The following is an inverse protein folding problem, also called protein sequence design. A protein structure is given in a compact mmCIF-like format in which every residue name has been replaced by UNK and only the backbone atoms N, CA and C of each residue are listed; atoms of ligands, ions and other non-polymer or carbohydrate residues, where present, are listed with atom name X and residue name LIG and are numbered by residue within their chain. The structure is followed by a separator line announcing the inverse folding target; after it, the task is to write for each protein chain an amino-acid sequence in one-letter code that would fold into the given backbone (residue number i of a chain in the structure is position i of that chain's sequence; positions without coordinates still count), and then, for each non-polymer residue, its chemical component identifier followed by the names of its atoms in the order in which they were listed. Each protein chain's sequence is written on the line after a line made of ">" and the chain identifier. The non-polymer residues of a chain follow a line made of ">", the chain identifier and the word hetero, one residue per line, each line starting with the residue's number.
data_IF_499352100058
#
_entry.id   IF_499352100058
#
_cell.length_a   1.000
_cell.length_b   1.000
_cell.length_c   1.000
_cell.angle_alpha   90.00
_cell.angle_beta   90.00
_cell.angle_gamma   90.00
#
_symmetry.space_group_name_H-M   'P 1'
#
loop_
_entity.id
_entity.type
_entity.pdbx_description
1 polymer ?
#
# COMPACT_ATOMS: atom_id res chain seq x y z
N UNK A 1 22.70 71.63 -23.22
CA UNK A 1 21.08 73.17 -23.18
C UNK A 1 20.02 72.12 -22.76
N UNK A 2 19.09 72.14 -22.09
CA UNK A 2 18.06 71.32 -21.17
C UNK A 2 16.48 71.67 -22.59
N UNK A 3 16.20 70.66 -22.41
CA UNK A 3 14.88 70.77 -23.32
C UNK A 3 14.19 69.88 -21.67
N UNK A 4 12.73 70.95 -21.27
CA UNK A 4 11.74 70.71 -20.82
C UNK A 4 10.41 70.34 -21.45
N UNK A 5 9.83 69.30 -21.48
CA UNK A 5 8.67 68.76 -22.11
C UNK A 5 7.78 68.77 -21.11
N UNK A 6 6.64 69.54 -21.38
CA UNK A 6 5.45 69.31 -20.14
C UNK A 6 4.47 68.59 -20.68
N UNK A 7 3.46 68.10 -19.42
CA UNK A 7 2.99 66.76 -19.59
C UNK A 7 1.54 67.32 -19.75
N UNK A 8 0.80 66.64 -20.32
CA UNK A 8 -0.55 66.48 -20.56
C UNK A 8 -1.22 65.82 -19.76
N UNK A 9 -2.58 66.49 -18.82
CA UNK A 9 -3.10 65.43 -17.65
C UNK A 9 -4.57 65.02 -18.17
N UNK A 10 -4.56 63.63 -18.13
CA UNK A 10 -5.18 62.85 -18.21
C UNK A 10 -6.65 62.32 -17.31
N UNK A 11 -7.63 62.40 -17.74
CA UNK A 11 -9.23 62.59 -16.42
C UNK A 11 -9.47 61.22 -15.99
N UNK A 12 -9.67 61.23 -14.52
CA UNK A 12 -9.33 60.27 -13.70
C UNK A 12 -10.80 59.14 -14.31
N UNK A 13 -11.02 58.09 -14.40
CA UNK A 13 -12.16 57.34 -14.20
C UNK A 13 -12.21 57.03 -12.44
N UNK A 14 -14.01 57.28 -11.69
CA UNK A 14 -13.65 57.17 -11.13
C UNK A 14 -13.49 55.73 -10.22
N UNK A 15 -13.10 55.44 -9.31
CA UNK A 15 -12.33 54.44 -8.44
C UNK A 15 -13.08 52.87 -8.45
N UNK A 16 -14.67 53.47 -7.86
CA UNK A 16 -16.15 52.78 -7.16
C UNK A 16 -15.75 51.56 -8.13
N UNK A 17 -16.66 52.07 -9.33
CA UNK A 17 -16.65 51.53 -10.90
C UNK A 17 -15.40 50.29 -11.14
N UNK A 18 -14.23 50.78 -11.56
CA UNK A 18 -13.03 49.59 -11.28
C UNK A 18 -12.84 48.36 -10.36
N UNK A 19 -13.60 49.09 -9.13
CA UNK A 19 -13.14 48.14 -7.76
C UNK A 19 -14.35 46.76 -8.09
N UNK A 20 -15.81 47.51 -8.70
CA UNK A 20 -16.99 46.46 -8.47
C UNK A 20 -16.96 44.90 -9.59
N UNK A 21 -16.54 45.07 -10.54
CA UNK A 21 -16.07 44.54 -12.18
C UNK A 21 -14.85 43.89 -12.04
N UNK A 22 -13.79 44.25 -11.10
CA UNK A 22 -12.72 43.42 -10.36
C UNK A 22 -12.89 41.99 -9.35
N UNK A 23 -14.16 42.57 -8.82
CA UNK A 23 -14.83 41.42 -7.72
C UNK A 23 -15.66 40.76 -8.16
N UNK A 24 -16.55 40.87 -8.82
CA UNK A 24 -16.90 40.02 -9.65
C UNK A 24 -15.87 38.87 -10.65
N UNK A 25 -15.46 39.71 -11.41
CA UNK A 25 -14.40 38.44 -12.08
C UNK A 25 -13.63 37.83 -11.07
N UNK A 26 -13.12 38.43 -10.12
CA UNK A 26 -12.30 37.45 -9.01
C UNK A 26 -13.26 36.60 -9.00
N UNK A 27 -14.67 37.09 -8.37
CA UNK A 27 -15.35 35.73 -8.18
C UNK A 27 -15.72 34.39 -8.96
N UNK A 28 -15.96 34.90 -10.29
CA UNK A 28 -16.50 33.61 -11.11
C UNK A 28 -15.42 32.65 -11.40
N UNK A 29 -13.48 33.72 -11.40
CA UNK A 29 -12.78 32.92 -11.30
C UNK A 29 -12.35 31.82 -10.31
N UNK A 30 -12.63 32.04 -8.76
CA UNK A 30 -12.53 31.54 -7.65
C UNK A 30 -13.71 29.94 -8.22
N UNK A 31 -14.54 30.32 -8.92
CA UNK A 31 -15.58 29.30 -8.84
C UNK A 31 -15.31 28.24 -9.75
N UNK A 32 -14.10 28.52 -10.43
CA UNK A 32 -13.84 27.08 -11.45
C UNK A 32 -12.89 26.34 -11.09
N UNK A 33 -11.97 26.58 -9.64
CA UNK A 33 -11.45 25.79 -9.64
C UNK A 33 -11.60 24.59 -8.49
N UNK A 34 -12.84 24.16 -8.08
CA UNK A 34 -13.30 23.59 -7.12
C UNK A 34 -13.76 22.55 -8.33
N UNK A 35 -12.77 21.72 -9.12
CA UNK A 35 -13.07 20.37 -10.07
C UNK A 35 -12.05 19.64 -8.58
N UNK A 36 -13.11 19.08 -7.98
CA UNK A 36 -12.77 17.54 -6.95
C UNK A 36 -11.80 17.00 -7.89
N UNK A 37 -10.63 16.53 -7.29
CA UNK A 37 -9.83 15.68 -6.88
C UNK A 37 -10.66 14.40 -7.42
N UNK A 38 -10.72 13.92 -8.28
CA UNK A 38 -11.33 11.99 -8.55
C UNK A 38 -11.35 11.42 -7.61
N UNK A 39 -11.73 10.61 -7.11
CA UNK A 39 -11.45 10.14 -6.10
C UNK A 39 -9.80 8.40 -6.49
N UNK A 40 -9.37 8.86 -5.78
CA UNK A 40 -7.85 7.71 -5.79
C UNK A 40 -8.67 6.63 -6.11
N UNK A 41 -8.32 5.91 -7.55
CA UNK A 41 -8.95 4.57 -7.56
C UNK A 41 -8.02 3.55 -6.87
N UNK A 42 -8.77 3.63 -5.80
CA UNK A 42 -8.08 1.99 -5.23
C UNK A 42 -7.98 0.91 -6.23
N UNK A 43 -6.46 0.66 -6.74
CA UNK A 43 -5.91 -0.40 -7.52
C UNK A 43 -6.07 -1.52 -6.43
N UNK A 44 -6.59 -2.79 -7.01
CA UNK A 44 -6.76 -3.91 -6.43
C UNK A 44 -5.20 -4.39 -6.10
N UNK A 45 -5.20 -5.24 -5.20
CA UNK A 45 -3.78 -6.11 -4.89
C UNK A 45 -3.31 -7.12 -6.37
N UNK A 46 -1.91 -7.33 -6.47
CA UNK A 46 -2.01 -8.15 -7.41
C UNK A 46 -2.40 -9.26 -7.44
N UNK A 47 -2.28 -10.08 -8.49
CA UNK A 47 -2.96 -11.25 -8.52
C UNK A 47 -2.75 -12.31 -9.61
N UNK A 48 -1.80 -13.29 -8.79
CA UNK A 48 -1.13 -14.74 -9.59
C UNK A 48 -2.01 -15.91 -9.49
N UNK A 49 -1.82 -16.32 -10.49
CA UNK A 49 -2.46 -17.80 -11.18
C UNK A 49 -0.95 -19.12 -11.44
N UNK A 50 -1.94 -19.93 -10.58
CA UNK A 50 -1.27 -21.39 -11.79
C UNK A 50 -1.05 -21.11 -12.79
N UNK A 51 0.43 -21.51 -12.93
CA UNK A 51 0.68 -22.26 -14.20
C UNK A 51 0.98 -23.76 -14.64
N UNK A 52 0.71 -24.57 -15.69
CA UNK A 52 0.80 -25.81 -15.50
C UNK A 52 0.70 -27.18 -14.06
N UNK A 53 -0.77 -26.37 -13.37
CA UNK A 53 -0.92 -27.42 -12.44
C UNK A 53 -0.34 -26.32 -10.81
N UNK A 54 0.71 -25.71 -10.97
CA UNK A 54 1.66 -24.94 -9.98
C UNK A 54 1.19 -23.15 -9.96
N UNK A 55 1.75 -23.08 -8.81
CA UNK A 55 1.74 -21.64 -8.06
C UNK A 55 2.80 -21.52 -7.18
N UNK A 56 3.82 -20.78 -8.07
CA UNK A 56 4.88 -20.48 -6.91
C UNK A 56 5.30 -19.05 -6.53
N UNK A 57 5.55 -18.37 -5.31
CA UNK A 57 6.00 -17.42 -4.89
C UNK A 57 6.46 -17.62 -3.85
N UNK A 58 7.02 -16.34 -3.27
CA UNK A 58 7.84 -15.67 -2.21
C UNK A 58 7.37 -15.07 -1.32
N UNK A 59 7.19 -15.09 0.08
CA UNK A 59 6.45 -13.87 0.70
C UNK A 59 7.41 -13.59 2.27
N UNK A 60 7.72 -12.62 2.28
CA UNK A 60 8.44 -12.02 3.07
C UNK A 60 7.09 -11.60 4.36
N UNK A 61 7.17 -11.74 5.57
CA UNK A 61 6.79 -11.15 7.09
C UNK A 61 7.55 -10.42 7.56
N UNK A 62 7.39 -9.20 7.26
CA UNK A 62 8.04 -7.95 7.90
C UNK A 62 7.53 -6.58 8.10
N UNK A 63 8.26 -5.38 9.11
CA UNK A 63 7.58 -4.56 9.41
C UNK A 63 7.26 -3.47 8.72
N UNK A 64 6.39 -3.10 8.12
CA UNK A 64 6.03 -1.78 7.33
C UNK A 64 6.91 -0.16 7.90
N UNK A 65 6.98 0.42 7.13
CA UNK A 65 7.51 1.65 7.63
C UNK A 65 6.32 2.54 8.43
N UNK A 66 5.37 2.17 8.55
CA UNK A 66 4.13 3.03 9.63
C UNK A 66 4.03 1.83 10.63
N UNK A 67 5.26 0.61 10.40
CA UNK A 67 5.36 -0.24 12.02
C UNK A 67 4.31 -0.97 11.72
N UNK A 68 3.56 -1.35 11.24
CA UNK A 68 2.55 -2.53 11.17
C UNK A 68 3.02 -3.56 10.40
N UNK A 69 2.54 -4.85 10.78
CA UNK A 69 3.14 -5.93 10.50
C UNK A 69 2.65 -6.51 8.88
N UNK A 70 3.35 -7.20 8.12
CA UNK A 70 2.76 -7.68 6.52
C UNK A 70 3.69 -8.35 5.76
N UNK A 71 2.58 -9.02 4.89
CA UNK A 71 3.11 -9.96 4.07
C UNK A 71 4.00 -8.81 2.97
N UNK A 72 5.09 -8.89 2.35
CA UNK A 72 5.96 -8.23 1.48
C UNK A 72 5.80 -9.42 0.39
N UNK A 73 5.76 -9.33 -0.80
CA UNK A 73 6.17 -9.72 -2.17
C UNK A 73 6.59 -8.54 -3.28
N UNK A 74 7.44 -9.82 -3.65
CA UNK A 74 8.56 -8.67 -4.26
C UNK A 74 8.80 -6.96 -4.03
N UNK A 75 9.23 -6.99 -2.70
CA UNK A 75 9.57 -5.94 -1.88
C UNK A 75 9.12 -4.82 -1.66
N UNK A 76 7.72 -5.23 -2.01
CA UNK A 76 6.36 -4.46 -1.62
C UNK A 76 5.32 -4.93 -0.67
N UNK A 77 4.88 -3.93 0.34
CA UNK A 77 3.68 -4.58 1.26
C UNK A 77 2.41 -4.96 1.03
N UNK A 78 2.59 -5.67 -0.31
CA UNK A 78 1.24 -5.88 -1.06
C UNK A 78 1.40 -7.04 -1.59
N UNK A 79 0.59 -8.15 -0.65
CA UNK A 79 0.49 -9.17 -0.22
C UNK A 79 -0.46 -9.54 -2.25
N UNK A 80 -0.39 -10.88 -3.01
CA UNK A 80 -1.24 -10.80 -3.99
C UNK A 80 -1.95 -11.69 -3.80
N UNK A 81 -3.56 -11.51 -4.60
CA UNK A 81 -4.63 -12.41 -4.72
C UNK A 81 -4.03 -13.63 -5.38
N UNK A 82 -3.80 -15.22 -4.84
CA UNK A 82 -3.84 -16.09 -5.50
C UNK A 82 -4.49 -16.77 -5.76
N UNK A 83 -4.98 -17.55 -7.08
CA UNK A 83 -5.96 -17.65 -7.74
C UNK A 83 -5.18 -19.32 -8.55
N UNK A 84 -6.41 -20.41 -7.53
CA UNK A 84 -5.26 -21.32 -7.95
C UNK A 84 -7.25 -22.45 -8.75
N UNK A 85 -6.94 -23.62 -9.23
CA UNK A 85 -8.21 -24.30 -9.19
C UNK A 85 -7.91 -26.30 -8.53
N UNK A 86 -8.86 -26.64 -8.35
CA UNK A 86 -8.97 -28.46 -7.93
C UNK A 86 -7.46 -28.87 -8.56
N UNK A 87 -6.73 -29.49 -7.88
CA UNK A 87 -5.96 -30.21 -8.42
C UNK A 87 -4.47 -29.43 -8.71
N UNK A 88 -4.21 -27.93 -8.76
CA UNK A 88 -3.43 -27.57 -8.87
C UNK A 88 -2.51 -27.40 -7.14
N UNK A 89 -1.34 -27.43 -7.34
CA UNK A 89 -0.08 -27.49 -6.51
C UNK A 89 0.22 -25.79 -5.97
N UNK A 90 0.14 -25.57 -4.58
CA UNK A 90 0.73 -24.06 -4.18
C UNK A 90 1.70 -24.31 -3.51
N UNK A 91 2.58 -23.47 -3.76
CA UNK A 91 4.28 -23.31 -3.26
C UNK A 91 4.56 -21.98 -2.94
N UNK A 92 4.80 -22.07 -1.17
CA UNK A 92 5.02 -20.64 -1.04
C UNK A 92 6.57 -20.90 -0.30
N UNK A 93 7.66 -19.86 -0.46
CA UNK A 93 8.49 -19.99 0.15
C UNK A 93 8.45 -18.79 1.21
N UNK A 94 7.89 -19.14 2.35
CA UNK A 94 7.94 -18.16 3.47
C UNK A 94 9.11 -17.81 4.00
N UNK A 95 9.35 -16.53 4.14
CA UNK A 95 10.64 -16.02 4.73
C UNK A 95 10.27 -14.80 6.24
N UNK A 96 10.78 -15.51 7.24
CA UNK A 96 10.24 -14.46 8.54
C UNK A 96 11.47 -13.50 8.64
N UNK A 97 11.37 -12.26 8.45
CA UNK A 97 12.09 -10.90 8.37
C UNK A 97 11.43 -10.16 9.64
N UNK A 98 10.80 -10.42 10.56
CA UNK A 98 10.22 -9.65 11.73
C UNK A 98 11.68 -9.94 12.49
N UNK A 99 11.87 -8.58 13.47
CA UNK A 99 12.70 -8.75 14.36
C UNK A 99 13.06 -9.66 15.41
N UNK A 100 14.02 -10.29 15.84
CA UNK A 100 14.47 -10.73 16.66
C UNK A 100 14.14 -10.63 18.44
N UNK A 101 13.59 -9.29 18.61
CA UNK A 101 13.25 -8.91 19.65
C UNK A 101 12.10 -8.51 18.70
N UNK A 102 10.81 -9.09 19.55
CA UNK A 102 9.45 -8.21 19.14
C UNK A 102 9.16 -6.80 20.35
N UNK A 103 8.71 -5.81 19.22
CA UNK A 103 8.45 -4.69 19.52
C UNK A 103 6.99 -4.50 20.78
N UNK A 104 6.55 -5.40 20.59
CA UNK A 104 5.27 -5.65 21.75
C UNK A 104 5.13 -6.09 23.16
N UNK A 105 4.93 -5.94 24.05
CA UNK A 105 5.02 -6.61 25.24
C UNK A 105 4.07 -7.93 25.41
N UNK A 106 4.42 -8.92 26.00
CA UNK A 106 3.41 -10.26 26.27
C UNK A 106 3.37 -10.46 27.74
N UNK A 107 2.56 -11.05 28.11
CA UNK A 107 1.80 -10.72 29.33
C UNK A 107 3.04 -11.29 30.57
N UNK A 108 3.69 -12.49 29.75
CA UNK A 108 4.63 -13.09 30.86
C UNK A 108 6.06 -13.32 30.42
N UNK A 109 6.35 -14.06 28.77
CA UNK A 109 7.45 -13.75 28.55
C UNK A 109 7.70 -12.86 27.58
N UNK A 110 8.63 -13.00 27.13
CA UNK A 110 9.22 -11.39 25.60
C UNK A 110 8.40 -12.37 24.75
N UNK A 111 7.74 -11.43 23.36
CA UNK A 111 6.92 -11.77 22.76
C UNK A 111 8.27 -12.05 21.84
N UNK A 112 8.04 -13.23 21.39
CA UNK A 112 8.61 -13.54 19.87
C UNK A 112 8.00 -13.46 18.69
N UNK A 113 8.67 -12.76 17.80
CA UNK A 113 7.90 -12.63 15.99
C UNK A 113 8.49 -14.06 15.12
N UNK A 114 7.90 -15.20 16.17
CA UNK A 114 7.89 -16.65 15.43
C UNK A 114 7.23 -16.64 14.63
N UNK A 115 6.79 -16.97 13.74
CA UNK A 115 5.07 -16.74 12.47
C UNK A 115 5.36 -18.07 11.86
N UNK A 116 4.44 -18.39 11.04
CA UNK A 116 4.40 -19.35 10.41
C UNK A 116 3.13 -19.21 9.40
N UNK A 117 2.62 -19.72 8.18
CA UNK A 117 0.95 -19.00 7.91
C UNK A 117 0.00 -20.62 7.90
N UNK A 118 -1.31 -19.65 7.85
CA UNK A 118 -2.66 -20.66 8.19
C UNK A 118 -3.21 -20.31 6.87
N UNK A 119 -3.96 -21.62 6.55
CA UNK A 119 -4.66 -21.33 5.00
C UNK A 119 -6.02 -21.52 5.43
N UNK A 120 -6.67 -19.94 5.98
CA UNK A 120 -7.77 -19.76 6.33
C UNK A 120 -9.23 -20.79 4.92
N UNK A 121 -9.89 -21.17 5.39
CA UNK A 121 -10.93 -22.45 4.85
C UNK A 121 -10.89 -23.29 3.72
N UNK A 122 -9.48 -23.87 3.55
CA UNK A 122 -8.98 -24.62 2.63
C UNK A 122 -9.09 -25.86 3.80
N UNK A 123 -9.80 -26.77 3.33
CA UNK A 123 -9.78 -28.58 3.16
C UNK A 123 -8.39 -28.87 3.52
N UNK A 124 -6.77 -28.60 3.65
CA UNK A 124 -5.72 -29.48 3.72
C UNK A 124 -5.54 -30.15 4.12
N UNK A 125 -4.28 -30.61 4.32
CA UNK A 125 -3.40 -31.58 5.52
C UNK A 125 -3.17 -30.61 6.61
N UNK A 126 -3.16 -30.90 7.73
CA UNK A 126 -2.62 -30.41 9.02
C UNK A 126 -1.28 -30.42 9.21
N UNK A 127 -0.24 -31.68 8.52
CA UNK A 127 0.95 -31.75 8.04
C UNK A 127 1.83 -31.49 7.74
N UNK A 128 2.97 -31.32 8.11
CA UNK A 128 4.05 -30.72 7.06
C UNK A 128 3.82 -30.99 6.11
N UNK A 129 4.53 -30.22 5.02
CA UNK A 129 4.37 -28.90 4.47
C UNK A 129 3.36 -28.28 4.28
N UNK A 130 2.69 -28.50 4.87
CA UNK A 130 1.22 -28.34 4.39
C UNK A 130 0.48 -26.86 5.74
N UNK A 131 -0.40 -26.95 5.81
CA UNK A 131 -1.15 -26.26 7.28
C UNK A 131 -0.67 -27.06 8.58
N UNK A 132 0.27 -27.31 8.63
CA UNK A 132 0.92 -27.54 10.39
C UNK A 132 1.32 -26.09 11.06
N UNK A 133 0.17 -25.37 11.84
CA UNK A 133 0.36 -24.87 12.55
C UNK A 133 0.49 -24.66 13.67
N UNK A 134 1.31 -25.92 14.16
CA UNK A 134 1.91 -26.24 15.59
C UNK A 134 3.03 -26.32 15.42
N UNK A 135 3.86 -27.36 14.19
CA UNK A 135 5.18 -27.55 14.22
C UNK A 135 6.00 -27.19 13.07
N UNK A 136 5.11 -26.17 12.57
CA UNK A 136 5.86 -25.53 11.40
C UNK A 136 6.08 -23.99 11.63
N UNK A 137 6.71 -23.53 12.47
CA UNK A 137 7.53 -22.26 12.96
C UNK A 137 8.95 -21.86 12.50
N UNK A 138 8.49 -20.46 11.97
CA UNK A 138 9.78 -19.72 11.60
C UNK A 138 10.36 -18.83 12.51
N UNK A 139 11.69 -19.20 13.02
CA UNK A 139 11.87 -18.02 14.22
C UNK A 139 12.57 -16.40 13.06
N UNK A 140 12.96 -15.70 13.67
CA UNK A 140 13.17 -14.61 12.84
C UNK A 140 14.69 -15.03 11.99
N UNK A 141 14.43 -14.64 10.93
CA UNK A 141 15.71 -14.75 10.25
C UNK A 141 15.39 -16.12 9.09
N UNK A 142 14.46 -17.11 9.58
CA UNK A 142 14.24 -18.60 8.89
C UNK A 142 13.28 -18.45 7.78
N UNK A 143 12.94 -19.16 7.06
CA UNK A 143 12.28 -19.62 6.51
C UNK A 143 11.36 -20.79 6.15
N UNK A 144 10.34 -21.14 6.10
CA UNK A 144 9.54 -22.22 6.04
C UNK A 144 9.51 -22.39 4.22
N UNK A 145 9.10 -23.93 3.77
CA UNK A 145 8.92 -24.56 2.55
C UNK A 145 7.29 -24.92 2.49
N UNK A 146 6.10 -24.54 1.86
CA UNK A 146 4.60 -25.01 1.63
C UNK A 146 4.68 -25.40 1.08
N UNK A 147 4.25 -26.72 0.73
CA UNK A 147 3.25 -27.26 -0.42
C UNK A 147 2.30 -27.97 -0.02
N UNK A 148 1.17 -26.89 -0.65
CA UNK A 148 0.10 -26.95 -0.22
C UNK A 148 -1.01 -27.77 -1.45
N UNK A 149 -1.55 -28.79 -1.19
CA UNK A 149 -2.63 -29.05 -2.57
C UNK A 149 -3.87 -28.77 -2.77
N UNK A 150 -4.48 -28.01 -3.77
CA UNK A 150 -5.81 -27.19 -3.63
C UNK A 150 -6.65 -28.78 -4.06
#
# INVERSE_FOLDING_TARGET
>A
MAWKLSTPRFASVPRIAAAAIAAVAAAVFCSRELVGKPPDLLSNPPELRAKHHTLSLTLHAAITSDGGNSFYFNGEPNAPILRLSPGDQLKINYVNDLPAKAKESCAITPCMDMTNLHFHGLTVSPNAPQDDVLNMMAMPGQSLRYTVQI
#
